data_IF_576208775285
#
_entry.id   IF_576208775285
#
_cell.length_a   1.000
_cell.length_b   1.000
_cell.length_c   1.000
_cell.angle_alpha   90.00
_cell.angle_beta   90.00
_cell.angle_gamma   90.00
#
_symmetry.space_group_name_H-M   'P 1'
#
loop_
_entity.id
_entity.type
_entity.pdbx_description
1 polymer ?
#
# COMPACT_ATOMS: atom_id res chain seq x y z
N UNK A 1 4.72 -2.83 20.38
CA UNK A 1 4.54 -3.81 20.21
C UNK A 1 5.24 -4.84 19.36
N UNK A 2 6.05 -4.48 18.92
CA UNK A 2 7.87 -4.97 18.14
C UNK A 2 8.90 -5.31 19.59
N UNK A 3 8.27 -4.77 20.66
CA UNK A 3 8.93 -5.00 21.75
C UNK A 3 8.97 -6.37 22.45
N UNK A 4 8.01 -7.12 21.93
CA UNK A 4 8.03 -8.31 23.02
C UNK A 4 8.02 -9.62 22.09
N UNK A 5 8.24 -9.05 20.59
CA UNK A 5 8.70 -10.54 19.86
C UNK A 5 7.60 -11.35 19.47
N UNK A 6 6.38 -10.47 19.76
CA UNK A 6 4.87 -10.80 18.86
C UNK A 6 5.05 -10.29 17.19
N UNK A 7 4.30 -10.89 16.54
CA UNK A 7 4.13 -11.08 15.46
C UNK A 7 3.01 -10.16 15.06
N UNK A 8 2.29 -9.08 14.33
CA UNK A 8 1.02 -8.60 14.30
C UNK A 8 0.96 -8.34 13.10
N UNK A 9 -0.56 -9.13 12.71
CA UNK A 9 -0.70 -8.89 11.10
C UNK A 9 -1.99 -8.27 10.93
N UNK A 10 -2.44 -7.32 10.23
CA UNK A 10 -3.55 -6.57 9.98
C UNK A 10 -3.59 -6.77 8.26
N UNK A 11 -5.13 -6.92 8.51
CA UNK A 11 -5.78 -7.08 7.50
C UNK A 11 -6.81 -5.68 7.49
N UNK A 12 -6.38 -4.80 6.33
CA UNK A 12 -7.69 -3.75 6.38
C UNK A 12 -7.59 -3.12 4.97
N UNK A 13 -8.59 -2.59 4.83
CA UNK A 13 -8.69 -1.52 3.18
C UNK A 13 -8.49 -0.35 3.87
N UNK A 14 -8.12 0.20 4.96
CA UNK A 14 -8.09 1.31 5.36
C UNK A 14 -6.30 1.71 5.17
N UNK A 15 -5.82 2.42 4.53
CA UNK A 15 -4.86 3.37 3.88
C UNK A 15 -4.02 3.95 4.77
N UNK A 16 -4.72 4.47 5.89
CA UNK A 16 -4.06 5.32 6.78
C UNK A 16 -3.17 3.98 7.67
N UNK A 17 -3.76 2.57 7.86
CA UNK A 17 -3.37 2.30 8.10
C UNK A 17 -1.76 1.17 7.92
N UNK A 18 -1.74 1.67 6.85
CA UNK A 18 -1.01 1.00 5.85
C UNK A 18 0.29 2.07 6.14
N UNK A 19 0.58 3.25 5.94
CA UNK A 19 0.97 4.13 6.01
C UNK A 19 1.19 4.71 7.17
N UNK A 20 0.84 5.01 8.22
CA UNK A 20 1.25 5.04 9.48
C UNK A 20 1.75 4.42 10.49
N UNK A 21 1.99 3.49 10.32
CA UNK A 21 2.11 2.31 11.58
C UNK A 21 3.66 1.72 10.27
N UNK A 22 4.09 1.81 9.79
CA UNK A 22 5.18 1.40 8.77
C UNK A 22 5.71 0.05 9.00
N UNK A 23 4.75 -0.40 8.31
CA UNK A 23 4.78 -2.16 8.85
C UNK A 23 6.03 -2.69 8.39
N UNK A 24 6.97 -3.48 8.43
CA UNK A 24 7.80 -4.05 8.51
C UNK A 24 7.73 -4.88 6.73
N UNK A 25 6.45 -5.73 6.47
CA UNK A 25 6.15 -6.22 5.37
C UNK A 25 4.71 -5.43 5.07
N UNK A 26 4.53 -5.39 3.87
CA UNK A 26 3.14 -5.40 3.30
C UNK A 26 3.02 -6.15 1.68
N UNK A 27 1.91 -6.79 1.95
CA UNK A 27 1.42 -7.54 0.71
C UNK A 27 0.05 -7.04 0.30
N UNK A 28 1.04 -6.72 -1.29
CA UNK A 28 -0.86 -5.89 -2.00
C UNK A 28 -0.85 -6.77 -3.49
N UNK A 29 -2.14 -6.66 -3.55
CA UNK A 29 -3.17 -7.24 -4.03
C UNK A 29 -3.74 -6.74 -5.30
N UNK A 30 -3.13 -6.61 -6.34
CA UNK A 30 -3.86 -5.95 -7.60
C UNK A 30 -4.71 -7.03 -8.06
N UNK A 31 -5.89 -6.39 -8.41
CA UNK A 31 -6.98 -7.92 -9.02
C UNK A 31 -7.37 -6.84 -10.36
N UNK A 32 -7.13 -7.94 -10.95
CA UNK A 32 -7.95 -7.66 -12.81
C UNK A 32 -8.99 -8.30 -12.87
N UNK A 33 -9.90 -8.20 -13.98
CA UNK A 33 -11.21 -8.43 -14.76
C UNK A 33 -11.27 -10.02 -14.45
N UNK A 34 -9.91 -10.89 -15.14
CA UNK A 34 -9.57 -11.88 -15.31
C UNK A 34 -8.83 -12.14 -14.07
N UNK A 35 -9.04 -13.28 -12.99
CA UNK A 35 -8.64 -13.87 -12.46
C UNK A 35 -6.78 -14.69 -12.17
N UNK A 36 -6.65 -15.24 -13.32
CA UNK A 36 -5.31 -15.56 -13.89
C UNK A 36 -4.22 -14.58 -13.95
N UNK A 37 -4.65 -12.75 -13.94
CA UNK A 37 -4.21 -12.07 -14.24
C UNK A 37 -3.73 -11.01 -12.90
N UNK A 38 -4.35 -11.51 -11.93
CA UNK A 38 -4.06 -10.94 -10.17
C UNK A 38 -2.56 -11.08 -10.13
N UNK A 39 -1.96 -9.93 -9.78
CA UNK A 39 -0.61 -9.20 -9.21
C UNK A 39 -0.58 -9.09 -7.85
N UNK A 40 0.33 -10.17 -7.20
CA UNK A 40 0.54 -10.17 -5.93
C UNK A 40 1.97 -9.35 -5.24
N UNK A 41 2.19 -8.48 -4.97
CA UNK A 41 3.39 -7.65 -4.47
C UNK A 41 3.85 -7.82 -3.08
N UNK A 42 5.15 -8.17 -2.79
CA UNK A 42 5.78 -7.95 -1.31
C UNK A 42 6.79 -6.67 -1.45
N UNK A 43 6.43 -6.04 -0.69
CA UNK A 43 7.37 -4.70 -0.45
C UNK A 43 7.18 -4.06 1.15
N UNK A 44 8.45 -3.11 0.63
CA UNK A 44 8.24 -2.31 2.90
C UNK A 44 8.72 -0.64 2.62
N UNK A 45 7.99 0.39 3.18
CA UNK A 45 8.71 1.43 3.23
C UNK A 45 9.92 1.28 3.65
N UNK A 46 10.82 0.29 4.46
CA UNK A 46 12.44 0.09 4.49
C UNK A 46 13.07 -0.21 2.81
N UNK A 47 12.68 -1.28 2.23
CA UNK A 47 12.73 -1.67 0.62
C UNK A 47 12.69 -0.86 -0.28
N UNK A 48 11.54 0.52 -0.01
CA UNK A 48 11.19 1.33 -0.74
C UNK A 48 10.53 0.95 -2.17
N UNK A 49 10.26 -0.29 -2.38
CA UNK A 49 9.43 -1.03 -3.76
C UNK A 49 8.84 -2.17 -3.31
N UNK A 50 8.16 -2.35 -4.00
CA UNK A 50 7.00 -3.58 -4.41
C UNK A 50 8.08 -4.51 -5.46
N UNK A 51 7.59 -6.01 -5.26
CA UNK A 51 8.54 -6.96 -5.88
C UNK A 51 6.90 -7.94 -6.25
N UNK A 52 6.89 -8.08 -7.63
CA UNK A 52 5.83 -9.24 -8.26
C UNK A 52 6.66 -10.58 -7.69
N UNK A 53 5.52 -11.13 -6.79
CA UNK A 53 6.05 -12.49 -6.38
C UNK A 53 6.18 -13.49 -8.10
N UNK A 54 5.74 -13.43 -8.86
CA UNK A 54 5.55 -14.04 -9.97
C UNK A 54 6.63 -13.22 -10.81
N UNK A 55 6.86 -12.61 -11.09
CA UNK A 55 7.79 -11.55 -11.80
C UNK A 55 9.18 -10.69 -10.93
N UNK A 56 10.48 -11.01 -11.37
CA UNK A 56 11.38 -10.15 -11.10
C UNK A 56 11.27 -8.76 -11.77
N UNK A 57 10.73 -8.89 -13.13
CA UNK A 57 11.11 -7.59 -13.75
C UNK A 57 10.12 -6.53 -13.58
N UNK A 58 9.22 -6.31 -12.76
CA UNK A 58 8.28 -5.66 -12.47
C UNK A 58 8.65 -4.73 -10.72
N UNK A 59 8.71 -3.62 -10.73
CA UNK A 59 9.42 -2.84 -9.42
C UNK A 59 8.70 -1.89 -9.33
N UNK A 60 7.80 -1.83 -8.27
CA UNK A 60 7.22 -0.33 -8.38
C UNK A 60 7.54 0.18 -7.11
N UNK A 61 8.09 1.46 -7.22
CA UNK A 61 8.05 2.36 -5.26
C UNK A 61 6.82 2.67 -4.57
N UNK A 62 7.84 2.33 -3.50
CA UNK A 62 6.39 1.79 -2.12
C UNK A 62 5.58 3.39 -1.74
N UNK A 63 6.04 4.22 -2.27
CA UNK A 63 6.05 5.65 -1.43
C UNK A 63 4.64 6.14 -2.88
N UNK A 64 5.22 5.78 -4.17
CA UNK A 64 3.69 6.28 -5.29
C UNK A 64 2.81 5.60 -4.85
N UNK A 65 3.01 4.44 -4.92
CA UNK A 65 1.79 2.65 -4.99
C UNK A 65 1.60 3.23 -3.53
N UNK A 66 2.21 3.50 -2.78
CA UNK A 66 1.10 3.78 -1.56
C UNK A 66 0.07 4.82 -1.83
N UNK A 67 0.30 5.38 -2.02
CA UNK A 67 -0.24 7.12 -1.91
C UNK A 67 -1.39 6.98 -3.20
N UNK A 68 -1.09 6.20 -4.68
CA UNK A 68 -1.89 6.00 -5.51
C UNK A 68 -3.25 4.95 -4.64
N UNK A 69 -2.23 4.04 -3.92
CA UNK A 69 -3.71 3.09 -3.41
C UNK A 69 -4.31 2.75 -2.23
N UNK A 70 -3.36 4.05 -1.12
CA UNK A 70 -3.90 4.06 -0.08
C UNK A 70 -4.79 5.35 0.25
N UNK A 71 -4.23 6.40 -0.35
CA UNK A 71 -4.74 7.62 -0.56
C UNK A 71 -5.92 7.86 -1.53
N UNK A 72 -6.24 6.74 -2.81
CA UNK A 72 -7.26 7.23 -3.60
C UNK A 72 -5.85 7.91 -5.08
N UNK A 73 -4.94 8.39 -4.44
CA UNK A 73 -3.67 9.12 -5.31
C UNK A 73 -4.15 10.73 -5.36
N UNK A 74 -3.59 11.31 -5.84
CA UNK A 74 -3.39 12.69 -5.67
C UNK A 74 -4.81 13.80 -5.87
N UNK A 75 -5.92 13.19 -7.31
CA UNK A 75 -7.03 13.47 -6.94
C UNK A 75 -8.00 13.50 -5.81
N UNK A 76 -7.93 12.38 -5.11
CA UNK A 76 -8.82 11.61 -4.08
C UNK A 76 -8.42 12.74 -3.25
N UNK A 77 -6.91 13.29 -3.00
CA UNK A 77 -6.16 14.13 -1.71
C UNK A 77 -6.66 15.39 -2.23
N UNK A 78 -7.28 15.72 -3.21
CA UNK A 78 -7.37 17.03 -3.83
C UNK A 78 -8.59 16.95 -3.73
N UNK A 79 -9.82 16.23 -4.12
CA UNK A 79 -11.24 16.16 -3.40
C UNK A 79 -11.04 16.36 -1.86
N UNK A 80 -10.32 15.72 -1.22
CA UNK A 80 -11.04 16.16 0.36
C UNK A 80 -10.15 17.07 0.53
N UNK A 81 -9.24 17.68 0.41
CA UNK A 81 -9.14 18.94 0.20
C UNK A 81 -9.96 20.23 0.47
N UNK A 82 -10.48 20.01 -0.62
CA UNK A 82 -11.82 20.49 -1.45
C UNK A 82 -12.47 20.67 0.06
N UNK A 83 -13.18 18.82 0.06
CA UNK A 83 -14.62 18.87 0.80
C UNK A 83 -14.08 19.87 2.61
N UNK A 84 -13.01 19.39 2.40
CA UNK A 84 -12.64 19.57 4.40
C UNK A 84 -11.72 20.58 4.12
N UNK A 85 -11.38 21.76 3.24
CA UNK A 85 -10.44 22.37 3.83
C UNK A 85 -11.30 23.75 3.61
N UNK A 86 -12.74 24.00 3.48
CA UNK A 86 -13.39 25.31 3.58
C UNK A 86 -13.54 25.20 5.23
N UNK A 87 -13.12 26.53 5.35
CA UNK A 87 -12.89 26.84 6.49
C UNK A 87 -14.02 27.99 6.02
#
# INVERSE_FOLDING_TARGET
MSKSGKIVVIVTHNANIGVRTWPYSVIYRELSGDSSENKTFIGSAFLRHFEDLNSTETSYLWEETSEKILEGGQDAFNERARIYGRK
#
